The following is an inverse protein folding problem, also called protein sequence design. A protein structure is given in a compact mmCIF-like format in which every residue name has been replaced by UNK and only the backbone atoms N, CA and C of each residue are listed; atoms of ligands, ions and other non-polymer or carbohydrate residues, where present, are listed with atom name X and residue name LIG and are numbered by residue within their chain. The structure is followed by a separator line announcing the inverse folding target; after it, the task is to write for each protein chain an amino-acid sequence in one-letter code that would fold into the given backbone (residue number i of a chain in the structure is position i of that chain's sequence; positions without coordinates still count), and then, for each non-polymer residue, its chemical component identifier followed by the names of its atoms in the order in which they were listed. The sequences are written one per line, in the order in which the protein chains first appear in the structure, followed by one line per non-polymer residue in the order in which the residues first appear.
data_IF_839834586658
#
_entry.id   IF_839834586658
#
_cell.length_a   1.000
_cell.length_b   1.000
_cell.length_c   1.000
_cell.angle_alpha   90.00
_cell.angle_beta   90.00
_cell.angle_gamma   90.00
#
_symmetry.space_group_name_H-M   'P 1'
#
loop_
_entity.id
_entity.type
_entity.pdbx_description
1 polymer ?
#
# COMPACT_ATOMS: atom_id res chain seq x y z
N UNK A 1 -9.04 3.63 -26.53
CA UNK A 1 -8.88 4.20 -25.08
C UNK A 1 -7.78 5.37 -25.42
N UNK A 2 -8.19 6.21 -24.66
CA UNK A 2 -6.57 7.08 -24.27
C UNK A 2 -5.50 6.30 -24.14
N UNK A 3 -4.14 6.95 -24.01
CA UNK A 3 -3.14 6.22 -23.92
C UNK A 3 -2.93 6.44 -22.25
N UNK A 4 -2.76 5.48 -21.61
CA UNK A 4 -2.34 5.52 -20.27
C UNK A 4 -0.95 6.00 -19.79
N UNK A 5 -0.78 7.16 -18.87
CA UNK A 5 -0.01 8.63 -19.08
C UNK A 5 0.63 8.07 -17.12
N UNK A 6 -0.10 7.44 -16.45
CA UNK A 6 0.30 7.43 -15.25
C UNK A 6 -0.50 6.08 -14.95
N UNK A 7 0.99 5.54 -13.70
CA UNK A 7 0.37 4.05 -13.13
C UNK A 7 0.85 5.21 -11.65
N UNK A 8 -0.51 4.66 -10.66
CA UNK A 8 0.28 5.00 -9.04
C UNK A 8 -0.27 3.71 -8.86
N UNK A 9 0.88 3.32 -8.12
CA UNK A 9 1.17 2.17 -7.15
C UNK A 9 0.96 1.92 -5.90
N UNK A 10 0.63 1.20 -4.96
CA UNK A 10 0.58 1.10 -3.51
C UNK A 10 1.88 0.73 -2.93
N UNK A 11 2.24 0.74 -1.51
CA UNK A 11 3.53 0.20 -0.98
C UNK A 11 3.54 -0.97 -0.45
N UNK A 12 2.97 -1.50 0.82
CA UNK A 12 2.74 -2.13 1.83
C UNK A 12 1.87 -3.48 0.71
N UNK A 13 3.10 -4.68 0.63
CA UNK A 13 2.17 -5.55 -0.21
C UNK A 13 2.50 -5.51 -1.90
N UNK A 14 2.62 -4.54 -2.40
CA UNK A 14 2.96 -4.08 -3.76
C UNK A 14 4.39 -3.77 -4.52
N UNK A 15 4.91 -3.02 -3.60
CA UNK A 15 6.58 -2.57 -3.99
C UNK A 15 7.36 -3.42 -3.06
N UNK A 16 6.72 -3.58 -1.70
CA UNK A 16 7.52 -4.13 -0.54
C UNK A 16 6.70 -5.17 0.20
N UNK A 17 7.64 -6.24 1.07
CA UNK A 17 6.62 -6.85 1.60
C UNK A 17 6.82 -6.75 3.23
N UNK A 18 6.14 -5.74 3.52
CA UNK A 18 6.64 -5.09 4.99
C UNK A 18 5.54 -6.14 5.96
N UNK A 19 5.37 -7.45 5.77
CA UNK A 19 4.51 -7.58 7.03
C UNK A 19 5.63 -7.77 8.17
N UNK A 20 6.77 -8.88 7.94
CA UNK A 20 7.62 -8.66 9.22
C UNK A 20 7.95 -7.82 10.30
N UNK A 21 7.94 -6.56 9.60
CA UNK A 21 8.10 -5.13 10.45
C UNK A 21 7.18 -4.79 11.15
N UNK A 22 5.57 -5.11 10.31
CA UNK A 22 4.60 -5.01 11.10
C UNK A 22 4.34 -5.55 11.95
N UNK A 23 4.17 -7.05 11.81
CA UNK A 23 4.21 -8.13 12.79
C UNK A 23 5.02 -8.04 14.24
N UNK A 24 6.20 -7.72 13.57
CA UNK A 24 6.76 -7.86 14.96
C UNK A 24 6.89 -6.29 15.59
N UNK A 25 6.32 -5.34 15.30
CA UNK A 25 5.72 -4.04 15.79
C UNK A 25 4.63 -4.37 16.76
N UNK A 26 3.44 -5.03 16.22
CA UNK A 26 1.98 -5.43 16.77
C UNK A 26 2.86 -6.26 18.07
N UNK A 27 3.24 -7.34 17.65
CA UNK A 27 4.00 -8.33 18.69
C UNK A 27 4.73 -7.30 19.69
N UNK A 28 5.63 -6.40 19.70
CA UNK A 28 6.17 -5.31 21.08
C UNK A 28 4.91 -4.79 21.66
N UNK A 29 3.89 -4.40 20.85
CA UNK A 29 2.81 -3.75 21.17
C UNK A 29 1.77 -4.40 22.31
N UNK A 30 1.69 -5.40 22.11
CA UNK A 30 0.88 -6.42 22.86
C UNK A 30 1.71 -6.72 23.55
N UNK A 31 2.63 -7.12 23.73
CA UNK A 31 3.43 -7.57 24.83
C UNK A 31 3.98 -6.05 25.77
N UNK A 32 3.96 -5.50 25.56
CA UNK A 32 3.97 -4.03 26.25
C UNK A 32 2.84 -3.84 27.11
N UNK A 33 1.79 -3.63 26.56
CA UNK A 33 0.88 -3.05 26.74
C UNK A 33 -0.12 -4.49 27.57
N UNK A 34 0.61 -5.63 27.50
CA UNK A 34 -0.02 -7.11 28.84
C UNK A 34 -1.35 -7.30 27.89
N UNK A 35 -1.63 -7.19 26.79
CA UNK A 35 -2.68 -7.89 25.95
C UNK A 35 -2.11 -9.46 25.56
N UNK A 36 -3.55 -9.90 25.13
CA UNK A 36 -3.10 -11.58 25.10
C UNK A 36 -2.34 -11.62 23.75
N UNK A 37 -1.24 -12.48 23.51
CA UNK A 37 -0.92 -12.83 21.93
C UNK A 37 -1.72 -13.24 20.99
N UNK A 38 -1.20 -12.33 20.03
CA UNK A 38 -2.04 -13.02 18.64
C UNK A 38 -1.89 -13.45 18.26
N UNK A 39 -2.82 -14.95 17.39
CA UNK A 39 -2.21 -15.68 16.47
C UNK A 39 -1.10 -15.44 15.45
N UNK A 40 -0.53 -16.35 14.35
CA UNK A 40 -0.33 -16.31 13.36
C UNK A 40 -1.29 -15.59 12.32
N UNK A 41 -2.36 -15.64 12.15
CA UNK A 41 -3.85 -15.29 11.35
C UNK A 41 -3.93 -14.13 11.65
N UNK A 42 -4.39 -14.08 12.55
CA UNK A 42 -4.90 -12.31 13.55
C UNK A 42 -3.42 -11.62 13.01
N UNK A 43 -2.10 -11.81 12.96
CA UNK A 43 -0.97 -10.84 13.14
C UNK A 43 -1.24 -10.57 11.48
N UNK A 44 -1.49 -11.73 10.58
CA UNK A 44 -1.25 -11.16 8.73
C UNK A 44 -2.67 -10.49 8.89
N UNK A 45 -3.72 -10.48 8.76
CA UNK A 45 -4.92 -9.88 9.01
C UNK A 45 -4.41 -8.56 8.88
N UNK A 46 -3.59 -8.22 10.22
CA UNK A 46 -3.28 -6.77 10.12
C UNK A 46 -2.84 -6.26 9.36
N UNK A 47 -2.18 -6.90 8.15
CA UNK A 47 -1.23 -6.09 7.48
C UNK A 47 -2.37 -5.56 6.13
N UNK A 48 -2.13 -4.77 5.67
CA UNK A 48 -2.71 -3.79 4.52
C UNK A 48 -4.06 -3.35 5.20
N UNK A 49 -4.96 -3.39 6.28
CA UNK A 49 -5.92 -2.69 6.82
C UNK A 49 -5.50 -1.83 7.39
N UNK A 50 -6.52 -0.04 7.84
CA UNK A 50 -6.28 0.38 9.08
C UNK A 50 -5.85 -0.16 10.33
N UNK A 51 -4.87 -0.28 10.50
CA UNK A 51 -4.44 -0.91 12.06
C UNK A 51 -5.24 -1.08 13.38
N UNK A 52 -5.65 0.72 13.53
CA UNK A 52 -6.26 1.03 14.67
C UNK A 52 -7.65 0.46 14.58
N UNK A 53 -8.35 0.34 13.68
CA UNK A 53 -9.51 -0.22 13.49
C UNK A 53 -10.05 -1.71 13.62
N UNK A 54 -8.54 -2.06 12.84
CA UNK A 54 -8.29 -3.87 12.80
C UNK A 54 -8.07 -4.01 14.07
N UNK A 55 -6.90 -3.83 15.17
CA UNK A 55 -6.78 -3.86 16.36
C UNK A 55 -7.58 -4.01 16.96
N UNK A 56 -8.64 -3.14 17.37
CA UNK A 56 -9.89 -2.50 17.91
C UNK A 56 -10.78 -3.84 17.92
N UNK A 57 -11.02 -4.55 16.96
CA UNK A 57 -11.73 -5.32 16.33
C UNK A 57 -11.29 -7.08 16.90
N UNK A 58 -9.79 -7.22 16.95
CA UNK A 58 -9.07 -7.98 17.10
C UNK A 58 -8.99 -8.13 18.75
N UNK A 59 -8.71 -7.69 19.78
CA UNK A 59 -8.75 -7.09 20.82
C UNK A 59 -9.46 -6.98 21.75
N UNK A 60 -11.17 -6.50 20.94
CA UNK A 60 -12.14 -5.95 21.39
C UNK A 60 -11.67 -5.12 22.60
N UNK A 61 -11.43 -3.98 21.88
CA UNK A 61 -10.30 -2.85 22.83
C UNK A 61 -10.79 -1.36 22.66
N UNK A 62 -11.11 -0.31 23.64
CA UNK A 62 -11.33 1.03 22.96
C UNK A 62 -10.96 1.84 21.89
N UNK A 63 -11.21 2.67 21.71
CA UNK A 63 -10.66 3.85 20.68
C UNK A 63 -9.59 4.45 21.80
N UNK A 64 -9.72 4.66 22.74
CA UNK A 64 -8.43 5.47 23.83
C UNK A 64 -7.34 4.16 23.88
N UNK A 65 -7.61 2.57 24.16
CA UNK A 65 -6.52 1.89 24.22
C UNK A 65 -6.25 1.36 22.65
N UNK A 66 -6.70 1.65 21.91
CA UNK A 66 -6.13 1.76 20.52
C UNK A 66 -5.14 2.98 20.06
N UNK A 67 -5.10 3.90 20.42
CA UNK A 67 -4.20 4.71 19.88
C UNK A 67 -3.46 4.70 21.31
N UNK A 68 -3.17 3.95 22.47
CA UNK A 68 -2.15 3.40 23.43
C UNK A 68 -1.47 2.54 22.47
N UNK A 69 -2.11 1.50 21.66
CA UNK A 69 -1.77 0.17 21.63
C UNK A 69 -1.10 1.24 19.82
N UNK A 70 -1.38 2.19 19.12
CA UNK A 70 -0.85 2.85 18.41
C UNK A 70 0.97 3.41 18.66
N UNK A 71 0.77 3.76 19.72
CA UNK A 71 1.69 4.90 20.10
C UNK A 71 2.76 3.83 20.22
N UNK A 72 2.61 2.71 21.02
CA UNK A 72 3.62 0.92 21.69
C UNK A 72 4.33 0.64 20.38
N UNK A 73 3.47 0.35 18.63
CA UNK A 73 3.02 0.37 17.90
C UNK A 73 4.42 1.07 17.28
N UNK A 74 4.31 2.51 17.05
CA UNK A 74 5.20 3.46 16.68
C UNK A 74 6.15 3.22 16.80
N UNK A 75 7.18 2.88 18.39
CA UNK A 75 7.68 2.73 19.04
C UNK A 75 9.31 1.69 18.51
N UNK A 76 8.32 0.66 18.17
CA UNK A 76 9.34 -0.13 17.74
C UNK A 76 9.16 -0.26 15.95
N UNK A 77 8.31 0.21 15.38
CA UNK A 77 7.96 0.54 13.96
C UNK A 77 9.13 1.43 13.03
N UNK A 78 8.88 2.49 13.92
CA UNK A 78 10.17 3.96 13.60
C UNK A 78 11.35 3.39 13.77
N UNK A 79 11.99 2.93 14.46
CA UNK A 79 13.23 2.42 14.93
C UNK A 79 13.69 0.75 14.33
N UNK A 80 12.71 -0.09 13.91
CA UNK A 80 13.37 -1.42 13.96
C UNK A 80 12.11 -1.76 12.93
N UNK A 81 11.02 -1.91 13.10
CA UNK A 81 10.11 -2.34 11.91
C UNK A 81 10.20 -1.88 10.64
N UNK A 82 10.24 -0.62 10.39
CA UNK A 82 10.06 0.36 9.20
C UNK A 82 11.18 -0.35 8.15
N UNK A 83 12.17 -0.94 8.92
CA UNK A 83 13.84 -1.91 7.97
C UNK A 83 13.36 -3.54 7.90
N UNK A 84 12.49 -3.74 8.91
CA UNK A 84 12.46 -5.16 8.99
C UNK A 84 11.04 -6.17 7.30
N UNK A 85 11.74 -4.84 6.00
CA UNK A 85 10.86 -4.87 5.37
C UNK A 85 12.17 -5.50 3.67
N UNK A 86 11.45 -5.97 2.81
CA UNK A 86 12.05 -5.97 1.73
C UNK A 86 11.36 -5.98 0.40
N UNK A 87 12.22 -5.61 -0.50
CA UNK A 87 11.61 -5.09 -1.96
C UNK A 87 11.43 -6.61 -2.84
N UNK A 88 10.19 -6.81 -3.61
CA UNK A 88 9.54 -7.68 -4.30
C UNK A 88 10.22 -7.76 -5.41
N UNK A 89 11.53 -8.72 -5.94
CA UNK A 89 12.56 -9.17 -6.39
C UNK A 89 12.21 -8.36 -7.69
N UNK A 90 11.18 -8.45 -8.53
CA UNK A 90 11.00 -7.92 -9.84
C UNK A 90 10.47 -6.64 -10.04
N UNK A 91 10.64 -6.01 -8.27
CA UNK A 91 9.88 -4.76 -8.44
C UNK A 91 10.53 -3.46 -9.08
N UNK A 92 12.15 -3.50 -9.05
CA UNK A 92 12.86 -2.46 -9.25
C UNK A 92 13.25 -2.54 -11.02
N UNK A 93 12.89 -3.45 -11.28
CA UNK A 93 12.95 -3.80 -12.99
C UNK A 93 11.57 -3.34 -13.29
N UNK A 94 10.04 -3.57 -13.27
CA UNK A 94 9.41 -3.10 -12.73
C UNK A 94 9.31 -1.57 -13.68
N UNK A 95 9.55 -0.72 -12.26
CA UNK A 95 9.44 0.66 -12.27
C UNK A 95 10.67 1.07 -13.28
N UNK A 96 11.55 0.30 -13.92
CA UNK A 96 12.79 1.17 -14.60
C UNK A 96 11.93 0.69 -16.18
N UNK A 97 11.30 -0.36 -16.39
CA UNK A 97 10.92 -0.72 -17.46
C UNK A 97 9.52 0.32 -17.63
N UNK A 98 8.40 0.45 -17.03
CA UNK A 98 7.34 1.67 -16.67
C UNK A 98 8.34 3.25 -16.79
N UNK A 99 9.09 3.60 -16.57
CA UNK A 99 9.98 4.82 -16.69
C UNK A 99 10.09 4.92 -18.18
N UNK A 100 11.06 3.72 -18.20
CA UNK A 100 11.43 4.00 -20.00
C UNK A 100 10.39 3.89 -21.27
N UNK A 101 9.17 3.20 -20.92
CA UNK A 101 8.16 3.58 -21.47
C UNK A 101 7.02 5.08 -21.08
N UNK A 102 8.03 5.97 -20.75
CA UNK A 102 7.26 7.20 -20.42
C UNK A 102 6.28 7.40 -19.49
N UNK A 103 6.17 6.36 -18.43
CA UNK A 103 4.77 5.93 -17.74
C UNK A 103 5.46 6.95 -16.30
N UNK A 104 4.40 7.63 -16.04
CA UNK A 104 4.91 8.81 -14.70
C UNK A 104 4.36 7.68 -13.45
N UNK A 105 4.98 7.67 -12.59
CA UNK A 105 4.98 6.88 -11.42
C UNK A 105 4.54 7.85 -10.40
N UNK A 106 3.53 7.42 -9.40
CA UNK A 106 2.85 7.78 -8.21
C UNK A 106 2.70 6.89 -7.32
N UNK A 107 3.04 7.75 -6.12
CA UNK A 107 2.65 6.46 -4.89
C UNK A 107 0.84 6.95 -3.86
N UNK A 108 0.41 6.53 -4.01
CA UNK A 108 -1.06 6.43 -3.15
C UNK A 108 -0.95 5.17 -2.06
N UNK A 109 -1.12 5.36 -0.76
CA UNK A 109 -0.95 4.61 -0.02
C UNK A 109 -1.73 4.23 1.80
N UNK A 110 -1.35 3.53 1.94
CA UNK A 110 -2.62 3.38 3.44
C UNK A 110 -1.43 3.66 4.86
N UNK A 111 0.18 3.40 4.33
CA UNK A 111 0.91 3.88 5.34
C UNK A 111 1.27 5.45 5.08
N UNK A 112 1.42 5.52 6.54
CA UNK A 112 1.91 7.65 6.83
C UNK A 112 3.27 7.97 5.86
N UNK A 113 2.90 9.06 5.70
CA UNK A 113 3.41 9.55 4.43
C UNK A 113 5.03 9.59 4.65
N UNK A 114 5.02 10.10 5.63
CA UNK A 114 6.91 10.22 6.55
C UNK A 114 7.25 8.81 6.68
N UNK A 115 6.52 7.69 6.62
CA UNK A 115 7.10 6.44 7.01
C UNK A 115 7.17 5.60 5.14
N UNK A 116 5.98 6.13 4.85
CA UNK A 116 5.70 5.70 3.08
C UNK A 116 7.31 6.16 2.33
N UNK A 117 7.92 7.46 2.45
CA UNK A 117 9.31 8.19 2.10
C UNK A 117 10.44 7.36 2.55
N UNK A 118 10.38 7.17 3.91
CA UNK A 118 11.36 6.37 4.66
C UNK A 118 11.73 5.35 3.73
N UNK A 119 10.78 4.16 3.93
CA UNK A 119 10.81 3.06 2.97
C UNK A 119 11.57 3.20 1.99
N UNK A 120 10.81 4.16 0.76
CA UNK A 120 11.22 4.46 -0.81
C UNK A 120 12.88 4.78 -0.76
N UNK A 121 13.26 5.50 0.04
CA UNK A 121 14.57 5.96 0.37
C UNK A 121 15.51 4.83 1.14
N UNK A 122 15.27 4.31 1.59
CA UNK A 122 16.10 3.21 1.77
C UNK A 122 16.40 2.19 1.20
N UNK A 123 14.99 1.88 -0.11
CA UNK A 123 15.37 1.24 -0.94
C UNK A 123 15.77 1.82 -2.17
N UNK A 124 16.20 2.95 -2.28
CA UNK A 124 16.41 3.45 -3.55
C UNK A 124 15.57 3.71 -4.29
N UNK A 125 14.31 3.73 -4.19
CA UNK A 125 13.05 3.72 -4.67
C UNK A 125 12.27 5.06 -5.30
N UNK A 126 12.58 5.89 -4.13
CA UNK A 126 12.04 7.35 -4.16
C UNK A 126 12.38 7.79 -5.09
N UNK A 127 13.38 7.91 -6.00
CA UNK A 127 13.47 8.83 -7.24
C UNK A 127 12.60 8.19 -8.36
N UNK A 128 11.81 7.10 -8.32
CA UNK A 128 11.11 6.98 -9.48
C UNK A 128 9.81 7.65 -9.57
N UNK A 129 9.27 8.23 -8.28
CA UNK A 129 8.24 8.64 -8.20
C UNK A 129 7.97 10.21 -7.96
N UNK A 130 7.11 10.51 -9.11
CA UNK A 130 7.13 11.86 -9.22
C UNK A 130 6.08 12.53 -7.71
N UNK A 131 5.33 11.79 -7.69
CA UNK A 131 4.64 12.26 -5.87
C UNK A 131 3.84 11.04 -5.12
N UNK A 132 3.82 11.64 -4.24
CA UNK A 132 3.93 10.32 -2.78
C UNK A 132 2.94 11.13 -2.01
N UNK A 133 1.47 9.95 -1.90
CA UNK A 133 0.97 10.61 -0.88
C UNK A 133 0.50 9.37 -0.02
N UNK A 134 0.47 9.48 1.60
CA UNK A 134 -0.39 8.87 2.04
C UNK A 134 -0.70 9.53 3.34
N UNK A 135 -1.59 9.16 4.39
CA UNK A 135 -2.09 9.49 5.37
C UNK A 135 -1.15 10.35 6.60
N UNK A 136 -1.80 11.68 6.44
CA UNK A 136 -0.71 12.22 7.57
C UNK A 136 -1.27 11.63 9.52
N UNK A 137 0.13 11.56 10.36
CA UNK A 137 -0.45 11.44 11.24
C UNK A 137 -1.23 11.85 12.54
N UNK A 138 -2.04 12.66 11.95
CA UNK A 138 -3.56 13.42 12.43
C UNK A 138 -4.56 12.90 11.60
N UNK A 139 -4.00 12.07 11.02
CA UNK A 139 -5.73 11.13 10.01
C UNK A 139 -6.12 11.90 8.95
N UNK A 140 -5.48 13.21 8.72
CA UNK A 140 -5.65 13.31 7.28
C UNK A 140 -5.94 12.35 6.17
N UNK A 141 -6.38 11.97 5.57
CA UNK A 141 -6.08 11.81 4.15
C UNK A 141 -6.29 9.50 4.68
N UNK A 142 -6.49 9.26 5.62
CA UNK A 142 -7.15 8.22 6.15
C UNK A 142 -7.59 7.13 5.43
N UNK A 143 -8.66 7.81 4.65
CA UNK A 143 -8.92 7.52 3.10
C UNK A 143 -8.53 7.01 2.30
N UNK A 144 -7.99 5.90 1.50
CA UNK A 144 -7.38 5.63 0.42
C UNK A 144 -7.97 6.57 -0.64
N UNK A 145 -9.44 6.61 -0.97
CA UNK A 145 -10.05 7.21 -1.61
C UNK A 145 -9.77 9.07 -1.90
N UNK A 146 -10.17 9.30 -0.48
CA UNK A 146 -9.34 10.84 -0.82
C UNK A 146 -7.90 11.00 -1.07
N UNK A 147 -7.45 10.26 -0.58
CA UNK A 147 -6.10 10.63 -0.73
C UNK A 147 -5.53 9.85 -2.46
N UNK A 148 -6.14 9.31 -2.63
CA UNK A 148 -6.11 9.25 -4.53
C UNK A 148 -7.07 10.56 -5.44
N UNK A 149 -7.97 11.03 -4.79
CA UNK A 149 -8.21 12.13 -5.60
C UNK A 149 -7.47 13.24 -5.02
N UNK A 150 -6.87 13.44 -4.11
CA UNK A 150 -6.03 14.49 -3.82
C UNK A 150 -4.55 14.25 -4.28
N UNK A 151 -4.08 13.62 -4.92
CA UNK A 151 -3.27 12.90 -5.36
C UNK A 151 -3.25 13.56 -6.96
N UNK A 152 -4.59 12.95 -7.56
CA UNK A 152 -4.60 13.28 -8.84
C UNK A 152 -5.24 14.55 -8.88
N UNK A 153 -5.53 15.38 -8.61
CA UNK A 153 -5.66 17.17 -8.33
C UNK A 153 -4.55 17.77 -8.16
N UNK A 154 -3.77 17.45 -7.12
CA UNK A 154 -2.58 18.35 -7.03
C UNK A 154 -1.47 17.87 -8.28
N UNK A 155 -1.24 16.64 -9.01
CA UNK A 155 -0.64 16.40 -10.15
C UNK A 155 -0.97 16.40 -11.39
N UNK A 156 -2.89 16.47 -11.34
CA UNK A 156 -3.18 16.85 -12.64
C UNK A 156 -2.63 15.70 -13.54
N UNK A 157 -2.82 14.50 -12.79
CA UNK A 157 -2.79 12.93 -13.97
C UNK A 157 -4.06 12.84 -14.23
N UNK A 158 -3.63 12.43 -15.80
CA UNK A 158 -5.23 11.60 -16.37
C UNK A 158 -4.93 10.55 -16.59
N UNK A 159 -5.72 9.43 -17.50
CA UNK A 159 -5.39 8.54 -17.85
C UNK A 159 -4.67 7.91 -17.05
N UNK A 160 -5.15 7.35 -15.55
CA UNK A 160 -3.93 6.58 -14.62
C UNK A 160 -4.58 4.99 -14.44
N UNK A 161 -3.75 4.35 -13.98
CA UNK A 161 -4.03 3.20 -13.07
C UNK A 161 -3.53 2.92 -12.25
N UNK A 162 -4.45 3.09 -11.19
CA UNK A 162 -3.84 2.43 -9.61
C UNK A 162 -3.91 0.74 -9.41
N UNK A 163 -2.38 0.66 -8.92
CA UNK A 163 -2.03 -1.12 -9.22
C UNK A 163 -2.11 -1.18 -7.31
N UNK A 164 -2.60 -2.03 -6.60
CA UNK A 164 -2.46 -2.40 -5.80
C UNK A 164 -2.93 -3.77 -5.04
N UNK A 165 -2.68 -4.38 -3.85
CA UNK A 165 -2.93 -6.31 -3.92
C UNK A 165 -4.33 -6.22 -2.70
N UNK A 166 -4.58 -4.86 -2.38
CA UNK A 166 -5.76 -5.15 -1.28
C UNK A 166 -7.21 -4.51 -2.19
N UNK A 167 -8.44 -4.61 -1.51
CA UNK A 167 -9.48 -4.34 -1.63
C UNK A 167 -9.25 -2.60 -1.75
N UNK A 168 -8.96 -2.20 -1.03
CA UNK A 168 -8.62 -0.56 -0.69
C UNK A 168 -8.06 0.07 -2.02
N UNK A 169 -7.22 -0.55 -2.72
CA UNK A 169 -7.06 -0.22 -3.71
C UNK A 169 -8.04 0.21 -4.92
N UNK A 170 -8.83 -0.86 -4.57
CA UNK A 170 -9.70 -1.50 -5.80
C UNK A 170 -11.09 -0.12 -5.82
N UNK A 171 -11.04 -0.15 -4.17
CA UNK A 171 -12.68 1.12 -4.18
C UNK A 171 -11.73 2.31 -4.35
N UNK A 172 -10.56 2.57 -4.30
CA UNK A 172 -10.44 3.89 -4.06
C UNK A 172 -10.50 4.83 -5.42
N UNK A 173 -9.59 3.39 -6.80
CA UNK A 173 -9.75 3.41 -7.68
C UNK A 173 -10.90 3.88 -8.43
N UNK A 174 -11.86 2.97 -7.92
CA UNK A 174 -13.32 3.16 -8.46
C UNK A 174 -14.31 4.49 -8.20
N UNK A 175 -13.65 5.02 -6.65
CA UNK A 175 -14.47 5.73 -6.77
C UNK A 175 -13.93 7.75 -7.38
N UNK A 176 -12.12 7.00 -7.45
CA UNK A 176 -11.77 8.10 -8.80
C UNK A 176 -11.90 8.19 -10.15
N UNK A 177 -12.81 7.12 -10.64
CA UNK A 177 -12.83 6.99 -12.07
C UNK A 177 -11.76 6.76 -12.89
N UNK A 178 -10.28 5.92 -11.92
CA UNK A 178 -9.22 5.20 -12.19
C UNK A 178 -9.58 3.67 -12.37
N UNK A 179 -8.67 3.68 -13.98
CA UNK A 179 -8.50 1.84 -13.94
C UNK A 179 -7.49 1.44 -13.12
N UNK A 180 -7.91 -0.24 -12.31
CA UNK A 180 -7.84 -0.72 -11.17
C UNK A 180 -7.13 -2.34 -11.93
N UNK A 181 -5.77 -2.39 -10.99
CA UNK A 181 -4.75 -3.94 -10.96
C UNK A 181 -4.81 -4.62 -9.57
N UNK A 182 -6.00 -5.33 -9.75
CA UNK A 182 -5.12 -6.30 -8.45
C UNK A 182 -4.01 -7.09 -8.72
N UNK A 183 -2.89 -6.93 -7.62
CA UNK A 183 -1.54 -7.75 -8.01
C UNK A 183 -1.93 -8.85 -6.52
N UNK A 184 -1.15 -10.00 -7.17
CA UNK A 184 -1.60 -11.06 -6.39
C UNK A 184 -0.32 -11.72 -5.56
N UNK A 185 0.87 -11.23 -5.72
CA UNK A 185 2.58 -11.59 -5.18
C UNK A 185 2.45 -10.53 -3.49
N UNK A 186 1.61 -9.72 -3.42
CA UNK A 186 1.43 -9.20 -1.93
C UNK A 186 0.04 -9.84 -0.75
N UNK A 187 -0.86 -9.21 -0.16
CA UNK A 187 -1.43 -10.18 1.14
C UNK A 187 -2.38 -10.29 0.81
N UNK A 188 -3.24 -10.04 -0.28
CA UNK A 188 -5.16 -10.10 -0.66
C UNK A 188 -5.41 -11.23 -1.84
N UNK A 189 -6.22 -11.56 -1.92
CA UNK A 189 -6.79 -12.75 -2.68
C UNK A 189 -6.89 -12.41 -3.72
N UNK A 190 -7.33 -13.52 -5.08
CA UNK A 190 -7.81 -13.39 -5.83
C UNK A 190 -9.30 -12.41 -5.81
N UNK A 191 -10.04 -13.45 -4.91
CA UNK A 191 -11.42 -13.63 -4.50
C UNK A 191 -11.36 -12.22 -3.68
N UNK A 192 -10.86 -11.52 -3.26
CA UNK A 192 -11.18 -10.40 -2.58
C UNK A 192 -11.19 -9.31 -3.62
N UNK A 193 -9.81 -9.55 -4.76
CA UNK A 193 -9.46 -8.43 -5.97
C UNK A 193 -10.73 -8.42 -6.85
N UNK A 194 -10.91 -9.94 -7.59
CA UNK A 194 -12.29 -9.59 -8.13
C UNK A 194 -13.80 -9.57 -7.49
N UNK A 195 -14.07 -9.68 -5.88
CA UNK A 195 -15.19 -9.27 -5.22
C UNK A 195 -15.37 -7.64 -5.63
N UNK A 196 -14.40 -6.85 -5.06
CA UNK A 196 -14.29 -5.57 -5.25
C UNK A 196 -14.38 -4.94 -7.08
N UNK A 197 -14.37 -6.12 -7.97
CA UNK A 197 -14.29 -5.59 -9.11
C UNK A 197 -13.06 -5.02 -9.64
N UNK A 198 -12.08 -5.51 -9.26
CA UNK A 198 -10.40 -5.31 -10.00
C UNK A 198 -10.63 -5.04 -11.86
N UNK A 199 -10.19 -4.27 -12.25
CA UNK A 199 -9.96 -4.10 -13.89
C UNK A 199 -9.33 -5.06 -14.12
N UNK A 200 -8.70 -5.45 -13.37
CA UNK A 200 -7.39 -6.55 -13.79
C UNK A 200 -6.37 -7.08 -12.97
N UNK A 201 -6.47 -8.52 -13.02
CA UNK A 201 -5.48 -9.27 -12.21
C UNK A 201 -4.40 -9.50 -12.49
N UNK A 202 -3.36 -9.62 -12.04
CA UNK A 202 -1.94 -9.72 -12.65
C UNK A 202 -1.11 -10.29 -11.36
N UNK A 203 -0.28 -11.41 -12.24
CA UNK A 203 -0.01 -12.74 -10.98
C UNK A 203 1.71 -12.04 -10.05
N UNK A 204 2.22 -11.25 -11.63
CA UNK A 204 4.10 -10.62 -11.12
C UNK A 204 3.66 -9.43 -11.50
N UNK A 205 4.70 -8.80 -10.99
CA UNK A 205 5.25 -7.27 -11.47
C UNK A 205 5.40 -7.22 -13.22
N UNK A 206 6.04 -7.87 -13.43
CA UNK A 206 6.37 -8.35 -15.10
C UNK A 206 4.97 -8.47 -15.52
N UNK A 207 4.19 -9.15 -15.05
CA UNK A 207 2.97 -8.90 -15.68
C UNK A 207 2.12 -7.74 -15.86
N UNK A 208 2.14 -6.81 -14.41
CA UNK A 208 1.74 -5.61 -14.95
C UNK A 208 2.46 -4.52 -15.66
N UNK A 209 3.74 -4.51 -16.10
CA UNK A 209 4.38 -3.88 -17.09
C UNK A 209 3.84 -4.62 -18.33
N UNK A 210 3.72 -5.28 -18.54
CA UNK A 210 3.41 -6.30 -20.10
C UNK A 210 1.81 -6.09 -20.44
N UNK A 211 1.05 -5.49 -19.21
CA UNK A 211 -0.40 -5.57 -19.07
C UNK A 211 -0.33 -3.62 -19.34
N UNK A 212 0.63 -2.89 -19.24
CA UNK A 212 0.71 -1.03 -19.17
C UNK A 212 1.30 -1.16 -20.72
N UNK A 213 2.05 -2.22 -21.15
CA UNK A 213 2.19 -2.33 -22.34
C UNK A 213 1.53 -1.90 -23.45
N UNK A 214 0.42 -3.19 -23.16
CA UNK A 214 -0.32 -3.61 -24.10
C UNK A 214 -1.56 -2.55 -24.15
N UNK A 215 -1.88 -1.91 -22.80
CA UNK A 215 -2.74 -0.96 -22.78
C UNK A 215 -3.00 0.10 -23.73
N UNK A 216 -1.53 0.36 -23.74
CA UNK A 216 -0.68 1.69 -24.52
C UNK A 216 -0.40 1.01 -26.24
N UNK A 217 -0.86 0.16 -26.40
CA UNK A 217 -0.36 -0.65 -27.88
C UNK A 217 1.01 -0.34 -27.95
N UNK A 218 2.06 -0.47 -27.40
CA UNK A 218 3.54 -0.14 -27.42
C UNK A 218 3.88 -1.89 -27.68
#
# INVERSE_FOLDING_TARGET
MPRLETVILDLDGTLTDSAPGIINSIKYAVKKLGYRELTMPELRSCVGPPLAEHIMEILDISDEESLEFLKAYREYFAQKGIYENDVYPAVPAMLLQLKEMGIRLMLCTGKPEPYAREVLRHFALIDYFEDILGPTFDGKYNDKAEGLAELLRRSGAKNCLMAGDRKYDIIAAKANGVMSAGVLWGYGTREELAEYGADYIVASPNELAELIKTLNCI
#
